data_IF_186744524132
#
_entry.id   IF_186744524132
#
_cell.length_a   1.000
_cell.length_b   1.000
_cell.length_c   1.000
_cell.angle_alpha   90.00
_cell.angle_beta   90.00
_cell.angle_gamma   90.00
#
_symmetry.space_group_name_H-M   'P 1'
#
loop_
_entity.id
_entity.type
_entity.pdbx_description
1 polymer ?
#
# COMPACT_ATOMS: atom_id res chain seq x y z
N UNK A 1 8.45 8.69 -25.06
CA UNK A 1 9.35 8.68 -23.86
C UNK A 1 9.42 10.08 -23.93
N UNK A 2 9.74 11.50 -24.28
CA UNK A 2 9.56 12.72 -23.96
C UNK A 2 8.77 13.20 -22.74
N UNK A 3 7.40 12.56 -23.10
CA UNK A 3 5.88 13.45 -22.42
C UNK A 3 5.94 12.60 -20.81
N UNK A 4 6.44 11.41 -20.71
CA UNK A 4 6.39 10.54 -19.64
C UNK A 4 8.16 11.46 -18.65
N UNK A 5 9.14 11.70 -19.01
CA UNK A 5 10.05 12.51 -18.33
C UNK A 5 9.66 13.80 -18.04
N UNK A 6 9.02 14.82 -19.18
CA UNK A 6 8.71 15.98 -18.56
C UNK A 6 7.18 16.11 -17.70
N UNK A 7 6.23 15.07 -17.23
CA UNK A 7 5.44 14.53 -16.11
C UNK A 7 6.15 14.37 -15.25
N UNK A 8 7.45 13.77 -15.11
CA UNK A 8 8.26 13.24 -13.95
C UNK A 8 8.80 14.84 -13.24
N UNK A 9 9.79 15.27 -14.17
CA UNK A 9 10.41 16.45 -13.80
C UNK A 9 9.46 17.32 -13.39
N UNK A 10 7.96 17.48 -14.37
CA UNK A 10 7.55 18.24 -13.02
C UNK A 10 6.52 18.35 -12.04
N UNK A 11 5.96 17.29 -12.04
CA UNK A 11 5.95 16.53 -10.90
C UNK A 11 7.23 16.75 -9.42
N UNK A 12 7.85 16.18 -9.97
CA UNK A 12 9.44 16.62 -8.96
C UNK A 12 9.53 18.20 -8.76
N UNK A 13 9.08 18.81 -9.46
CA UNK A 13 9.77 19.94 -9.37
C UNK A 13 8.77 21.13 -8.37
N UNK A 14 7.26 20.25 -8.42
CA UNK A 14 6.42 20.70 -7.64
C UNK A 14 6.29 20.51 -6.07
N UNK A 15 6.74 18.88 -6.14
CA UNK A 15 6.65 18.21 -5.06
C UNK A 15 8.29 18.89 -3.86
N UNK A 16 9.30 19.25 -4.63
CA UNK A 16 10.02 20.37 -4.29
C UNK A 16 9.75 21.65 -3.86
N UNK A 17 8.90 22.17 -4.32
CA UNK A 17 8.19 23.49 -4.49
C UNK A 17 7.22 23.42 -2.84
N UNK A 18 6.88 22.76 -3.16
CA UNK A 18 5.84 22.32 -1.86
C UNK A 18 6.35 22.06 -0.59
N UNK A 19 7.58 21.34 -1.23
CA UNK A 19 8.14 20.98 0.16
C UNK A 19 9.01 21.93 0.58
N UNK A 20 9.73 23.05 0.19
CA UNK A 20 10.52 24.23 0.49
C UNK A 20 9.28 25.43 1.05
N UNK A 21 8.17 25.18 0.70
CA UNK A 21 6.80 25.96 1.38
C UNK A 21 6.69 25.25 2.60
N UNK A 22 6.53 24.21 3.17
CA UNK A 22 6.44 23.67 4.44
C UNK A 22 7.48 23.84 5.52
N UNK A 23 8.84 23.85 4.68
CA UNK A 23 9.99 23.82 5.68
C UNK A 23 10.05 25.30 5.59
N UNK A 24 9.74 26.15 4.83
CA UNK A 24 9.97 28.10 5.57
C UNK A 24 8.30 28.05 6.23
N UNK A 25 7.61 27.54 6.40
CA UNK A 25 6.63 27.48 7.47
C UNK A 25 7.06 26.42 8.57
N UNK A 26 8.22 26.30 8.61
CA UNK A 26 8.76 25.18 10.45
C UNK A 26 8.66 23.87 10.22
N UNK A 27 8.06 23.18 9.50
CA UNK A 27 7.69 21.74 9.34
C UNK A 27 9.09 21.11 8.80
N UNK A 28 10.15 21.56 9.69
CA UNK A 28 11.43 20.58 9.40
C UNK A 28 11.35 19.23 9.38
N UNK A 29 10.60 18.85 10.74
CA UNK A 29 10.60 17.58 10.85
C UNK A 29 10.44 16.59 9.96
N UNK A 30 9.48 17.25 8.80
CA UNK A 30 9.41 16.43 7.84
C UNK A 30 10.77 15.55 6.65
N UNK A 31 11.70 16.30 7.23
CA UNK A 31 12.96 16.00 6.37
C UNK A 31 13.33 14.31 7.24
N UNK A 32 12.39 13.76 8.37
CA UNK A 32 13.26 12.55 8.78
C UNK A 32 12.15 11.91 8.04
N UNK A 33 11.27 12.39 7.01
CA UNK A 33 10.96 11.67 6.45
C UNK A 33 11.79 10.79 5.25
N UNK A 34 12.79 11.59 4.84
CA UNK A 34 13.94 11.07 4.16
C UNK A 34 14.54 10.07 4.66
N UNK A 35 15.22 9.85 5.81
CA UNK A 35 15.69 8.49 6.33
C UNK A 35 15.05 7.23 5.75
N UNK A 36 13.80 6.94 5.94
CA UNK A 36 12.89 5.85 5.18
C UNK A 36 12.92 6.32 3.73
N UNK A 37 12.68 7.23 2.92
CA UNK A 37 12.55 7.34 1.72
C UNK A 37 13.77 7.46 1.31
N UNK A 38 14.75 7.36 2.03
CA UNK A 38 16.22 6.59 0.93
C UNK A 38 16.54 5.21 1.71
N UNK A 39 16.04 4.69 2.60
CA UNK A 39 16.21 3.64 2.98
C UNK A 39 15.77 2.57 1.95
N UNK A 40 14.35 3.34 1.48
CA UNK A 40 13.23 2.19 0.76
C UNK A 40 14.03 2.35 -0.78
N UNK A 41 14.54 3.53 -1.15
CA UNK A 41 15.38 3.61 -2.58
C UNK A 41 16.26 2.85 -3.02
N UNK A 42 17.39 2.63 -1.97
CA UNK A 42 18.57 2.13 -1.03
C UNK A 42 18.30 0.43 -1.81
N UNK A 43 16.68 0.00 -1.33
CA UNK A 43 16.24 -1.06 -1.78
C UNK A 43 16.38 -1.26 -3.02
N UNK A 44 15.39 0.28 -3.69
CA UNK A 44 14.89 -0.13 -5.07
C UNK A 44 16.22 -0.64 -5.77
N UNK A 45 16.94 0.49 -5.82
CA UNK A 45 18.58 0.36 -6.42
C UNK A 45 18.99 -0.81 -6.57
N UNK A 46 19.20 -1.28 -5.60
CA UNK A 46 19.94 -2.52 -4.88
C UNK A 46 18.83 -3.78 -6.08
N UNK A 47 17.38 -3.82 -5.98
CA UNK A 47 16.48 -4.87 -6.57
C UNK A 47 17.00 -4.53 -8.24
N UNK A 48 17.32 -3.51 -8.57
CA UNK A 48 17.42 -3.17 -9.97
C UNK A 48 18.68 -3.53 -10.58
N UNK A 49 19.62 -3.46 -9.90
CA UNK A 49 21.59 -3.81 -10.21
C UNK A 49 21.56 -5.16 -10.37
N UNK A 50 20.14 -5.98 -8.93
CA UNK A 50 20.00 -7.38 -9.31
C UNK A 50 19.64 -8.26 -10.43
N UNK A 51 19.06 -7.36 -11.60
CA UNK A 51 18.29 -7.41 -12.62
C UNK A 51 17.30 -8.84 -12.26
N UNK A 52 16.52 -8.76 -11.21
CA UNK A 52 15.29 -9.42 -10.33
C UNK A 52 14.37 -8.82 -11.47
N UNK A 53 13.85 -9.12 -12.79
CA UNK A 53 12.99 -8.53 -13.11
C UNK A 53 11.14 -9.21 -12.60
N UNK A 54 11.78 -9.14 -11.18
CA UNK A 54 9.92 -9.36 -10.20
C UNK A 54 9.37 -8.49 -9.62
N UNK A 55 8.91 -7.86 -11.56
CA UNK A 55 7.89 -6.46 -11.04
C UNK A 55 7.40 -6.47 -9.47
N UNK A 56 6.83 -7.62 -8.88
CA UNK A 56 6.54 -7.64 -7.58
C UNK A 56 7.11 -7.06 -6.58
N UNK A 57 8.45 -7.34 -6.37
CA UNK A 57 9.19 -6.90 -5.22
C UNK A 57 9.63 -5.24 -5.16
N UNK A 58 9.71 -4.66 -6.79
CA UNK A 58 9.97 -3.63 -6.54
C UNK A 58 8.73 -3.23 -6.76
N UNK A 59 7.37 -3.25 -6.50
CA UNK A 59 6.22 -2.58 -6.53
C UNK A 59 6.03 -2.55 -5.16
N UNK A 60 6.13 -3.80 -4.23
CA UNK A 60 6.03 -3.80 -3.12
C UNK A 60 6.84 -2.88 -2.07
N UNK A 61 8.40 -2.21 -2.63
CA UNK A 61 8.98 -1.08 -2.39
C UNK A 61 8.66 -0.30 -2.70
N UNK A 62 8.45 0.17 -3.99
CA UNK A 62 7.98 1.39 -4.28
C UNK A 62 6.84 1.75 -3.15
N UNK A 63 5.49 1.07 -3.18
CA UNK A 63 3.97 1.19 -2.58
C UNK A 63 5.05 1.65 -0.89
N UNK A 64 5.81 1.28 -0.28
CA UNK A 64 6.59 1.84 0.56
C UNK A 64 6.81 3.75 0.75
N UNK A 65 7.70 3.66 -0.46
CA UNK A 65 7.68 5.10 -0.46
C UNK A 65 6.73 5.61 -0.71
N UNK A 66 5.41 5.54 -1.18
CA UNK A 66 4.65 6.24 -1.69
C UNK A 66 3.44 6.08 -0.51
N UNK A 67 3.73 5.17 0.75
CA UNK A 67 2.83 5.24 1.78
C UNK A 67 3.62 6.52 2.81
N UNK A 68 4.36 6.96 2.41
CA UNK A 68 4.88 8.09 3.41
C UNK A 68 4.05 9.54 3.09
N UNK A 69 3.42 9.44 2.63
CA UNK A 69 2.63 10.33 2.52
C UNK A 69 1.59 10.35 3.56
N UNK A 70 1.12 9.50 3.87
CA UNK A 70 0.72 9.43 5.29
C UNK A 70 0.92 9.85 6.39
N UNK A 71 2.25 9.53 6.93
CA UNK A 71 2.57 10.41 7.91
C UNK A 71 2.96 12.04 7.82
N UNK A 72 3.41 11.95 6.35
CA UNK A 72 3.41 13.48 6.03
C UNK A 72 1.93 14.31 6.11
N UNK A 73 0.89 13.84 5.49
CA UNK A 73 -0.05 14.71 6.13
C UNK A 73 -0.83 14.55 6.96
N UNK A 74 -0.63 13.49 7.74
CA UNK A 74 -1.20 13.54 9.48
C UNK A 74 0.00 14.61 10.20
N UNK A 75 1.27 14.40 10.38
CA UNK A 75 1.93 15.54 10.90
C UNK A 75 1.82 16.62 10.49
N UNK A 76 1.46 17.50 9.71
CA UNK A 76 1.23 18.75 9.19
C UNK A 76 -0.09 18.82 9.90
N UNK A 77 -0.79 18.50 9.89
CA UNK A 77 -2.22 18.20 10.23
C UNK A 77 -2.48 18.41 11.98
N UNK A 78 -1.94 18.07 12.75
CA UNK A 78 -1.43 17.84 14.27
C UNK A 78 -0.69 18.75 14.40
N UNK A 79 0.62 19.78 13.51
CA UNK A 79 1.31 20.58 13.92
C UNK A 79 2.64 20.07 14.56
N UNK A 80 2.92 18.46 14.74
CA UNK A 80 3.64 17.69 15.71
C UNK A 80 4.32 16.51 14.62
N UNK A 81 5.13 15.51 15.08
CA UNK A 81 6.22 14.84 14.52
C UNK A 81 5.48 14.17 16.07
N UNK A 82 4.70 12.90 15.61
CA UNK A 82 4.18 11.42 16.71
C UNK A 82 4.02 10.73 16.31
N UNK A 83 3.94 9.49 17.01
CA UNK A 83 4.17 8.28 16.74
C UNK A 83 3.65 7.84 16.02
N UNK A 84 2.13 8.21 15.60
CA UNK A 84 1.10 7.55 15.29
C UNK A 84 1.37 7.88 13.61
N UNK A 85 1.99 8.70 13.11
CA UNK A 85 2.69 9.20 11.71
C UNK A 85 3.42 7.84 11.43
N UNK A 86 3.98 7.36 12.36
CA UNK A 86 5.03 6.23 11.97
C UNK A 86 4.05 4.90 11.83
N UNK A 87 3.01 4.93 12.79
CA UNK A 87 2.41 3.94 12.49
C UNK A 87 1.43 3.70 11.05
N UNK A 88 1.00 5.03 10.91
CA UNK A 88 0.06 5.28 9.62
C UNK A 88 0.92 5.30 8.19
N UNK A 89 2.17 5.17 8.55
CA UNK A 89 2.97 4.55 7.23
C UNK A 89 2.96 3.52 7.16
N UNK A 90 3.38 2.44 8.47
CA UNK A 90 3.23 1.14 8.30
C UNK A 90 2.35 0.50 8.19
N UNK A 91 1.01 0.70 8.47
CA UNK A 91 -0.25 -0.03 8.13
C UNK A 91 -0.50 0.40 6.56
N UNK A 92 -0.17 1.51 5.91
CA UNK A 92 -0.73 2.08 4.85
C UNK A 92 0.36 1.00 3.51
N UNK A 93 1.55 0.81 4.19
CA UNK A 93 2.18 0.03 3.30
C UNK A 93 2.16 -1.43 3.47
N UNK A 94 1.77 -1.62 4.40
CA UNK A 94 1.33 -3.36 4.68
C UNK A 94 -0.22 -3.80 4.17
N UNK A 95 -1.05 -2.60 4.24
CA UNK A 95 -2.39 -3.12 3.50
C UNK A 95 -1.60 -2.48 1.65
N UNK A 96 -1.06 -1.95 0.99
CA UNK A 96 -0.55 -1.66 -0.38
C UNK A 96 0.18 -2.86 -0.43
N UNK A 97 0.73 -3.64 0.17
CA UNK A 97 1.69 -4.56 0.05
C UNK A 97 0.75 -5.82 -0.23
N UNK A 98 -0.11 -6.19 0.63
CA UNK A 98 -1.13 -7.34 0.33
C UNK A 98 -2.04 -6.56 -0.63
N UNK A 99 -2.49 -5.94 -1.18
CA UNK A 99 -3.28 -5.46 -2.13
C UNK A 99 -2.34 -5.57 -3.16
N UNK A 100 -1.28 -5.38 -3.47
CA UNK A 100 -0.36 -5.73 -4.53
C UNK A 100 -0.32 -7.11 -5.09
N UNK A 101 0.14 -8.07 -3.98
CA UNK A 101 0.24 -9.60 -4.17
C UNK A 101 -1.77 -9.83 -4.41
N UNK A 102 -2.46 -9.18 -4.21
CA UNK A 102 -3.47 -9.83 -4.39
C UNK A 102 -4.05 -9.89 -5.90
N UNK A 103 -3.44 -8.11 -6.11
CA UNK A 103 -3.48 -7.74 -7.82
C UNK A 103 -2.69 -8.33 -8.72
N UNK A 104 -1.64 -8.87 -8.27
CA UNK A 104 -1.04 -10.15 -8.76
C UNK A 104 -2.05 -11.31 -9.30
N UNK A 105 -2.49 -11.68 -8.35
CA UNK A 105 -3.28 -13.26 -8.52
C UNK A 105 -4.29 -12.93 -9.34
N UNK A 106 -5.25 -11.97 -9.20
CA UNK A 106 -6.28 -11.35 -9.86
C UNK A 106 -5.94 -11.07 -11.60
N UNK A 107 -4.30 -10.70 -11.88
CA UNK A 107 -3.78 -10.61 -13.09
C UNK A 107 -3.67 -12.16 -13.78
N UNK A 108 -3.01 -12.89 -12.60
CA UNK A 108 -2.92 -14.52 -13.11
C UNK A 108 -4.36 -15.07 -13.59
N UNK A 109 -5.20 -14.94 -12.56
CA UNK A 109 -6.88 -15.31 -12.97
C UNK A 109 -7.65 -15.15 -13.96
N UNK A 110 -6.83 -13.81 -14.92
CA UNK A 110 -7.83 -12.91 -15.47
C UNK A 110 -7.19 -13.79 -17.08
N UNK A 111 -6.25 -14.69 -17.46
CA UNK A 111 -5.23 -15.42 -18.39
C UNK A 111 -5.60 -16.02 -18.46
N UNK A 112 -6.65 -17.38 -17.47
CA UNK A 112 -7.14 -18.74 -17.21
C UNK A 112 -7.91 -18.66 -18.28
N UNK A 113 -8.38 -19.58 -18.95
CA UNK A 113 -8.85 -20.28 -20.25
C UNK A 113 -10.14 -20.82 -19.20
N UNK A 114 -10.15 -21.23 -18.00
CA UNK A 114 -11.43 -21.97 -17.86
C UNK A 114 -11.09 -21.49 -16.09
N UNK A 115 -12.08 -21.90 -15.61
CA UNK A 115 -12.65 -21.99 -13.81
C UNK A 115 -12.03 -23.09 -13.36
N UNK A 116 -10.69 -22.45 -12.64
CA UNK A 116 -9.92 -23.45 -11.28
C UNK A 116 -11.02 -24.32 -10.99
N UNK A 117 -10.65 -25.66 -10.51
CA UNK A 117 -11.18 -25.75 -9.25
C UNK A 117 -11.12 -25.45 -7.95
N UNK A 118 -11.92 -25.66 -7.08
CA UNK A 118 -12.25 -25.05 -5.39
C UNK A 118 -10.19 -25.02 -4.76
N UNK A 119 -10.17 -26.13 -5.20
CA UNK A 119 -8.35 -26.45 -4.50
C UNK A 119 -7.68 -25.63 -5.22
N UNK A 120 -7.34 -25.61 -6.39
CA UNK A 120 -6.60 -24.78 -6.88
C UNK A 120 -7.03 -22.80 -7.01
N UNK A 121 -7.89 -22.73 -6.61
CA UNK A 121 -8.44 -21.33 -5.97
C UNK A 121 -7.46 -20.93 -4.97
N UNK A 122 -7.40 -21.63 -3.77
CA UNK A 122 -6.87 -21.86 -2.60
C UNK A 122 -5.67 -22.02 -2.69
N UNK A 123 -5.15 -22.87 -3.52
CA UNK A 123 -3.64 -22.89 -3.63
C UNK A 123 -3.03 -21.52 -4.13
N UNK A 124 -3.32 -20.81 -5.23
CA UNK A 124 -3.03 -19.98 -5.93
C UNK A 124 -3.32 -18.89 -5.27
N UNK A 125 -4.58 -19.01 -4.10
CA UNK A 125 -4.36 -18.12 -3.28
C UNK A 125 -3.78 -17.39 -2.07
N UNK A 126 -2.96 -18.52 -2.02
CA UNK A 126 -2.25 -18.86 -0.61
C UNK A 126 -1.26 -18.01 -0.41
N UNK A 127 -1.09 -17.04 -1.22
CA UNK A 127 0.61 -15.95 -1.10
C UNK A 127 -0.45 -14.81 -0.40
N UNK A 128 -2.04 -14.80 -1.37
CA UNK A 128 -2.73 -13.05 -0.68
C UNK A 128 -3.28 -13.62 0.56
N UNK A 129 -3.43 -14.77 0.84
CA UNK A 129 -3.92 -15.61 2.26
C UNK A 129 -2.70 -14.87 3.12
N UNK A 130 -1.39 -15.47 3.00
CA UNK A 130 -0.63 -15.22 4.23
C UNK A 130 -0.31 -13.31 4.47
N UNK A 131 -0.42 -12.71 3.30
CA UNK A 131 -0.24 -11.20 3.55
C UNK A 131 -1.07 -10.77 4.28
N UNK A 132 -2.43 -11.29 3.74
CA UNK A 132 -3.63 -10.24 4.68
C UNK A 132 -3.76 -10.94 5.89
N UNK A 133 -3.44 -12.17 6.25
CA UNK A 133 -3.55 -12.77 7.36
C UNK A 133 -2.48 -12.53 8.38
N UNK A 134 -1.43 -12.26 7.77
CA UNK A 134 -0.11 -12.02 8.54
C UNK A 134 -0.40 -9.98 9.00
N UNK A 135 -1.27 -9.44 8.23
CA UNK A 135 -1.20 -7.98 8.67
C UNK A 135 -2.57 -8.07 9.56
N UNK A 136 -3.50 -8.95 9.08
CA UNK A 136 -4.60 -8.39 10.54
C UNK A 136 -4.06 -9.21 11.48
N UNK A 137 -2.92 -10.08 11.71
CA UNK A 137 -2.70 -10.82 13.16
C UNK A 137 -1.54 -9.58 13.96
N UNK A 138 -1.07 -8.99 13.16
CA UNK A 138 -0.15 -7.97 13.02
C UNK A 138 -1.06 -6.43 14.00
N UNK A 139 -1.96 -6.35 12.85
CA UNK A 139 -2.52 -5.20 13.42
C UNK A 139 -3.58 -5.21 15.12
N UNK A 140 -3.63 -6.71 14.80
CA UNK A 140 -4.72 -7.22 15.86
C UNK A 140 -3.87 -7.19 17.48
N UNK A 141 -2.63 -7.41 16.99
CA UNK A 141 -1.24 -7.55 18.22
C UNK A 141 -1.51 -6.11 18.88
N UNK A 142 -1.07 -5.02 17.76
CA UNK A 142 -0.91 -3.44 17.88
C UNK A 142 -2.24 -2.98 18.55
N UNK A 143 -2.95 -3.53 18.32
CA UNK A 143 -4.79 -2.98 18.59
C UNK A 143 -4.43 -3.31 20.25
N UNK A 144 -4.45 -5.11 20.50
CA UNK A 144 -4.00 -5.31 22.06
C UNK A 144 -3.00 -4.75 22.59
N UNK A 145 -2.14 -4.10 21.94
CA UNK A 145 -1.28 -3.17 23.02
C UNK A 145 -1.46 -1.41 22.66
N UNK A 146 -2.81 -1.24 22.37
CA UNK A 146 -2.97 -0.10 21.99
C UNK A 146 -2.32 1.04 21.75
N UNK A 147 -1.24 0.52 20.23
CA UNK A 147 -0.81 1.65 20.08
C UNK A 147 -1.42 2.03 18.51
N UNK A 148 -2.27 1.13 17.68
CA UNK A 148 -3.37 1.95 16.87
C UNK A 148 -4.76 1.33 17.57
N UNK A 149 -5.66 2.05 16.75
CA UNK A 149 -7.02 1.64 17.41
C UNK A 149 -7.56 0.69 16.93
N UNK A 150 -8.16 0.18 18.33
CA UNK A 150 -9.00 -1.16 18.03
C UNK A 150 -9.60 -1.42 17.05
N UNK A 151 -10.30 -0.35 15.83
CA UNK A 151 -10.77 -1.05 14.70
C UNK A 151 -9.97 -1.05 13.72
N UNK A 152 -8.79 -0.98 13.77
CA UNK A 152 -7.72 -1.20 12.88
C UNK A 152 -7.60 -3.05 12.54
N UNK A 153 -7.38 -3.84 13.26
CA UNK A 153 -8.09 -5.23 12.60
C UNK A 153 -8.74 -5.70 11.58
N UNK A 154 -10.07 -4.83 12.19
CA UNK A 154 -11.66 -5.16 11.43
C UNK A 154 -11.65 -4.14 10.36
N UNK A 155 -10.79 -3.31 9.90
CA UNK A 155 -10.84 -2.81 8.42
C UNK A 155 -9.91 -3.69 7.90
N UNK A 156 -8.83 -4.14 8.20
CA UNK A 156 -7.72 -5.47 8.07
C UNK A 156 -8.43 -6.78 7.40
N UNK A 157 -9.55 -7.14 8.49
CA UNK A 157 -10.20 -8.57 7.53
C UNK A 157 -11.52 -7.84 6.97
N UNK A 158 -11.88 -6.54 6.62
CA UNK A 158 -12.97 -6.59 5.50
C UNK A 158 -12.13 -6.73 4.50
N UNK A 159 -10.81 -6.04 4.42
CA UNK A 159 -10.07 -6.19 2.74
C UNK A 159 -9.88 -7.58 2.46
N UNK A 160 -9.27 -8.21 4.12
CA UNK A 160 -9.43 -9.93 4.06
C UNK A 160 -10.33 -10.31 3.37
N UNK A 161 -12.22 -10.35 4.00
CA UNK A 161 -12.96 -10.89 3.37
C UNK A 161 -13.23 -10.56 1.51
N UNK A 162 -12.47 -9.11 1.37
CA UNK A 162 -12.73 -8.83 -0.10
C UNK A 162 -11.71 -9.97 -1.18
N UNK A 163 -10.66 -9.98 -0.41
CA UNK A 163 -9.49 -10.78 -1.30
C UNK A 163 -10.08 -12.61 -1.37
N UNK A 164 -10.41 -12.78 0.15
CA UNK A 164 -10.91 -14.12 -0.44
C UNK A 164 -11.90 -13.96 -1.28
N UNK A 165 -13.09 -13.37 -1.30
CA UNK A 165 -14.12 -13.61 -2.31
C UNK A 165 -13.29 -13.31 -3.56
N UNK A 166 -12.82 -12.68 -4.10
CA UNK A 166 -11.92 -12.66 -5.10
C UNK A 166 -10.70 -14.16 -5.36
N UNK A 167 -10.44 -14.80 -4.39
CA UNK A 167 -10.03 -15.81 -4.69
C UNK A 167 -10.89 -17.33 -4.99
N UNK A 168 -11.85 -17.30 -4.66
CA UNK A 168 -12.89 -17.75 -4.56
C UNK A 168 -14.39 -17.76 -5.59
N UNK A 169 -14.23 -16.43 -6.47
CA UNK A 169 -14.36 -15.66 -7.33
C UNK A 169 -13.58 -15.38 -8.36
N UNK A 170 -12.42 -16.24 -9.21
CA UNK A 170 -11.65 -16.11 -10.38
C UNK A 170 -12.25 -14.90 -11.11
N UNK A 171 -11.24 -13.81 -11.79
CA UNK A 171 -11.45 -13.06 -12.55
C UNK A 171 -11.43 -13.29 -14.21
N UNK A 172 -11.75 -14.70 -14.55
CA UNK A 172 -11.31 -15.21 -15.92
C UNK A 172 -11.97 -14.42 -16.76
N UNK A 173 -11.20 -14.05 -17.38
CA UNK A 173 -11.57 -13.06 -19.16
C UNK A 173 -11.75 -12.01 -18.74
N UNK A 174 -11.58 -11.34 -17.42
CA UNK A 174 -12.27 -9.88 -17.29
C UNK A 174 -11.34 -8.96 -17.50
N UNK A 175 -11.39 -8.02 -18.23
CA UNK A 175 -10.90 -6.28 -18.25
C UNK A 175 -10.20 -6.23 -17.38
N UNK A 176 -8.91 -5.81 -17.70
CA UNK A 176 -8.16 -4.94 -16.87
C UNK A 176 -8.30 -3.73 -15.99
N UNK A 177 -8.78 -3.28 -16.65
CA UNK A 177 -9.56 -1.84 -16.27
C UNK A 177 -10.22 -2.21 -15.24
N UNK A 178 -11.18 -2.98 -15.05
CA UNK A 178 -12.36 -3.17 -14.44
C UNK A 178 -11.83 -4.16 -12.81
N UNK A 179 -11.38 -4.65 -12.91
CA UNK A 179 -9.92 -4.60 -11.86
C UNK A 179 -9.17 -3.98 -11.32
N UNK A 180 -8.83 -3.03 -12.17
CA UNK A 180 -7.89 -1.71 -11.33
C UNK A 180 -8.96 -0.39 -10.70
N UNK A 181 -10.30 -0.71 -11.42
CA UNK A 181 -11.33 0.23 -10.56
C UNK A 181 -11.91 -0.40 -9.56
N UNK A 182 -12.18 -1.78 -9.55
CA UNK A 182 -12.43 -2.83 -7.98
C UNK A 182 -11.18 -2.40 -7.42
N UNK A 183 -10.37 -2.79 -7.44
CA UNK A 183 -8.77 -2.15 -6.33
C UNK A 183 -9.18 -0.85 -6.09
N UNK A 184 -9.02 0.23 -6.67
CA UNK A 184 -9.17 1.31 -6.61
C UNK A 184 -9.95 2.24 -5.47
N UNK A 185 -11.32 1.26 -5.55
CA UNK A 185 -12.17 1.81 -4.43
C UNK A 185 -11.93 1.28 -3.52
N UNK A 186 -12.07 -0.11 -4.09
CA UNK A 186 -11.27 -0.95 -2.46
C UNK A 186 -9.88 -0.55 -1.42
N UNK A 187 -8.98 -0.03 -1.86
CA UNK A 187 -8.54 1.01 -1.51
C UNK A 187 -8.70 2.12 -1.06
N UNK A 188 -9.71 2.78 -1.63
CA UNK A 188 -9.65 4.08 -1.47
C UNK A 188 -11.17 3.87 -0.35
N UNK A 189 -12.04 3.11 0.07
CA UNK A 189 -12.95 2.97 1.04
C UNK A 189 -11.35 2.41 2.44
N UNK A 190 -10.63 1.55 2.06
CA UNK A 190 -9.39 0.59 3.26
C UNK A 190 -8.89 1.90 3.48
N UNK A 191 -8.60 3.18 2.57
CA UNK A 191 -7.82 4.25 3.26
C UNK A 191 -8.95 5.44 4.29
N UNK A 192 -9.84 5.58 3.72
CA UNK A 192 -11.21 6.25 4.66
C UNK A 192 -11.65 5.51 5.59
N UNK A 193 -11.59 4.42 6.16
CA UNK A 193 -11.92 3.81 6.86
C UNK A 193 -10.92 3.99 8.07
N UNK A 194 -9.65 3.62 7.60
CA UNK A 194 -7.94 3.81 8.65
C UNK A 194 -8.14 5.05 9.00
N UNK A 195 -8.22 6.19 8.04
CA UNK A 195 -7.65 7.34 8.04
C UNK A 195 -9.37 7.85 9.80
N UNK A 196 -10.58 7.30 9.28
CA UNK A 196 -11.60 7.73 10.17
C UNK A 196 -11.49 6.96 11.62
N UNK A 197 -10.68 5.58 11.68
CA UNK A 197 -10.62 5.28 12.66
C UNK A 197 -9.11 5.82 13.71
N UNK A 198 -8.32 6.73 13.48
CA UNK A 198 -7.26 7.54 14.01
C UNK A 198 -8.01 8.33 14.30
N UNK A 199 -9.35 8.88 13.77
CA UNK A 199 -10.08 10.37 14.24
C UNK A 199 -10.94 10.02 15.41
N UNK A 200 -11.27 8.84 15.82
CA UNK A 200 -12.16 8.57 17.10
C UNK A 200 -11.05 8.26 18.49
#
# INVERSE_FOLDING_TARGET
MRPALLALIGAGALAALLLGILLWRGYTFLLWLGIPAALVMAWQLWLVVQREERQLGIELVGAGMLALAAPAAYWVSVDAMTPTGWWLWLLAWLYAASAIVYVYLRLKQRRLKEMPSRAEQWRDGRRTLLYIGTAILFTAALAFGQWVPALTPFIFALAGAHFVYGITHPCVGVKPVRIGLEQSFAALLFYVLLGAAFLI
#
